data_IF_138214906945
#
_entry.id   IF_138214906945
#
_cell.length_a   1.000
_cell.length_b   1.000
_cell.length_c   1.000
_cell.angle_alpha   90.00
_cell.angle_beta   90.00
_cell.angle_gamma   90.00
#
_symmetry.space_group_name_H-M   'P 1'
#
loop_
_entity.id
_entity.type
_entity.pdbx_description
1 polymer ?
#
# COMPACT_ATOMS: atom_id res chain seq x y z
N UNK A 1 16.07 16.54 14.75
CA UNK A 1 16.28 16.08 13.44
C UNK A 1 15.24 15.53 13.32
N UNK A 2 14.87 15.72 11.74
CA UNK A 2 13.42 15.48 11.15
C UNK A 2 12.49 13.81 11.54
N UNK A 3 11.54 13.10 11.53
CA UNK A 3 11.37 12.14 12.28
C UNK A 3 12.19 10.77 11.59
N UNK A 4 12.42 9.99 11.83
CA UNK A 4 12.75 9.08 11.06
C UNK A 4 11.74 7.70 10.66
N UNK A 5 10.87 8.34 9.79
CA UNK A 5 9.83 7.38 9.01
C UNK A 5 10.55 5.72 9.11
N UNK A 6 10.41 4.68 9.39
CA UNK A 6 10.70 3.51 9.06
C UNK A 6 9.80 2.31 8.76
N UNK A 7 9.96 2.31 7.05
CA UNK A 7 8.87 1.50 6.63
C UNK A 7 9.04 -0.20 6.88
N UNK A 8 8.07 -0.42 7.81
CA UNK A 8 8.35 -1.80 7.94
C UNK A 8 7.43 -3.07 6.93
N UNK A 9 6.20 -3.05 6.44
CA UNK A 9 5.67 -3.48 5.17
C UNK A 9 4.96 -2.98 4.54
N UNK A 10 4.53 -3.46 3.18
CA UNK A 10 3.54 -2.43 2.05
C UNK A 10 2.53 -3.48 1.83
N UNK A 11 1.49 -3.38 1.88
CA UNK A 11 0.67 -4.41 0.75
C UNK A 11 -0.01 -3.94 0.07
N UNK A 12 -0.54 -4.56 -1.23
CA UNK A 12 -1.53 -4.29 -2.26
C UNK A 12 -2.61 -4.92 -2.54
N UNK A 13 -3.78 -4.39 -2.02
CA UNK A 13 -5.08 -5.45 -2.12
C UNK A 13 -5.97 -5.22 -3.11
N UNK A 14 -6.29 -6.32 -3.61
CA UNK A 14 -7.31 -5.99 -4.80
C UNK A 14 -8.83 -5.48 -4.43
N UNK A 15 -9.82 -4.78 -5.25
CA UNK A 15 -11.20 -4.61 -4.90
C UNK A 15 -11.93 -5.84 -4.34
N UNK A 16 -11.21 -6.86 -4.82
CA UNK A 16 -11.85 -8.20 -4.67
C UNK A 16 -11.88 -8.14 -3.00
N UNK A 17 -10.56 -7.60 -2.49
CA UNK A 17 -9.13 -8.60 -1.26
C UNK A 17 -8.66 -9.57 -1.47
N UNK A 18 -8.32 -9.83 -2.84
CA UNK A 18 -7.10 -11.15 -2.97
C UNK A 18 -6.21 -10.16 -2.62
N UNK A 19 -4.61 -10.55 -2.25
CA UNK A 19 -3.39 -9.86 -2.09
C UNK A 19 -3.14 -9.55 -3.25
N UNK A 20 -2.46 -8.73 -4.03
CA UNK A 20 -1.68 -8.61 -5.09
C UNK A 20 0.16 -8.75 -4.84
N UNK A 21 0.60 -7.51 -3.58
CA UNK A 21 1.16 -8.15 -2.84
C UNK A 21 1.85 -7.50 -1.78
N UNK A 22 2.61 -8.48 -0.91
CA UNK A 22 2.78 -7.90 0.09
C UNK A 22 4.44 -8.18 0.16
N UNK A 23 4.89 -6.93 0.84
CA UNK A 23 6.43 -7.11 0.87
C UNK A 23 7.11 -6.30 2.36
N UNK A 24 7.75 -7.22 2.59
CA UNK A 24 8.36 -6.78 3.96
C UNK A 24 9.57 -6.22 3.95
N UNK A 25 10.09 -5.08 4.91
CA UNK A 25 11.60 -5.31 5.06
C UNK A 25 12.36 -4.83 6.14
N UNK A 26 11.47 -5.44 6.79
CA UNK A 26 12.00 -6.22 8.06
C UNK A 26 12.69 -7.43 8.46
N UNK A 27 14.24 -7.45 8.70
CA UNK A 27 14.67 -9.35 8.88
C UNK A 27 13.97 -9.77 10.15
N UNK A 28 13.29 -10.83 9.69
CA UNK A 28 13.23 -11.36 10.58
C UNK A 28 12.35 -12.40 10.85
N UNK A 29 11.35 -13.31 11.84
CA UNK A 29 10.10 -14.56 11.19
C UNK A 29 9.12 -14.02 11.52
N UNK A 30 8.61 -12.94 11.68
CA UNK A 30 8.12 -11.75 11.74
C UNK A 30 6.82 -11.48 10.05
N UNK A 31 7.46 -12.69 9.18
CA UNK A 31 6.53 -11.85 8.07
C UNK A 31 4.99 -12.60 8.27
N UNK A 32 4.45 -13.48 8.68
CA UNK A 32 3.53 -13.87 8.79
C UNK A 32 2.42 -12.91 9.85
N UNK A 33 3.31 -11.87 10.71
CA UNK A 33 2.80 -10.93 11.04
C UNK A 33 2.19 -9.90 10.68
N UNK A 34 3.13 -9.34 9.29
CA UNK A 34 2.65 -8.35 8.46
C UNK A 34 1.01 -8.83 7.31
N UNK A 35 1.26 -10.47 7.47
CA UNK A 35 0.26 -11.21 6.44
C UNK A 35 -1.26 -10.67 7.11
N UNK A 36 -1.05 -10.54 8.62
CA UNK A 36 -2.24 -10.64 9.48
C UNK A 36 -2.74 -9.24 9.16
N UNK A 37 -1.70 -8.63 9.81
CA UNK A 37 -1.81 -6.94 9.53
C UNK A 37 -2.55 -6.35 8.10
N UNK A 38 -2.27 -7.27 7.20
CA UNK A 38 -2.74 -6.91 5.62
C UNK A 38 -4.24 -6.72 5.86
N UNK A 39 -4.42 -8.29 6.31
CA UNK A 39 -6.09 -8.87 6.68
C UNK A 39 -6.80 -8.21 7.42
N UNK A 40 -6.31 -7.81 8.56
CA UNK A 40 -7.28 -7.09 9.58
C UNK A 40 -7.75 -5.87 9.29
N UNK A 41 -6.03 -4.82 8.52
CA UNK A 41 -6.75 -4.04 7.76
C UNK A 41 -7.88 -3.61 6.64
N UNK A 42 -8.10 -5.07 6.53
CA UNK A 42 -9.22 -4.68 4.83
C UNK A 42 -10.60 -4.54 5.72
N UNK A 43 -10.35 -5.32 6.78
CA UNK A 43 -12.23 -4.77 7.73
C UNK A 43 -12.51 -3.56 7.91
N UNK A 44 -11.33 -3.00 8.79
CA UNK A 44 -10.98 -1.77 9.12
C UNK A 44 -11.33 -0.71 8.25
N UNK A 45 -11.03 -0.61 6.78
CA UNK A 45 -11.04 -0.12 5.24
C UNK A 45 -12.49 -0.66 4.69
N UNK A 46 -12.92 -1.31 4.76
CA UNK A 46 -14.41 -1.69 4.23
C UNK A 46 -15.52 -0.67 5.27
N UNK A 47 -14.73 -0.96 7.11
CA UNK A 47 -16.26 -0.48 7.91
C UNK A 47 -15.76 1.58 7.56
N UNK A 48 -14.86 1.76 7.36
CA UNK A 48 -14.81 3.08 7.50
C UNK A 48 -15.78 3.59 6.10
N UNK A 49 -14.94 2.71 4.38
CA UNK A 49 -15.71 2.82 3.34
C UNK A 49 -17.23 2.77 3.40
N UNK A 50 -17.65 1.88 4.22
CA UNK A 50 -19.25 2.30 4.32
C UNK A 50 -20.02 3.37 5.23
N UNK A 51 -19.01 4.26 5.93
CA UNK A 51 -19.41 4.95 7.13
C UNK A 51 -19.94 6.43 6.82
N UNK A 52 -19.11 6.69 4.97
CA UNK A 52 -18.74 7.64 4.71
C UNK A 52 -20.03 8.21 3.94
N UNK A 53 -21.11 8.92 4.30
CA UNK A 53 -22.27 9.66 3.50
C UNK A 53 -21.62 10.07 2.32
N UNK A 54 -22.47 9.92 1.21
CA UNK A 54 -22.47 10.00 0.12
C UNK A 54 -22.18 11.60 -0.29
N UNK A 55 -22.74 12.46 0.64
CA UNK A 55 -23.14 13.66 0.68
C UNK A 55 -21.76 15.00 0.85
N UNK A 56 -20.74 14.26 1.82
CA UNK A 56 -20.01 14.85 1.90
C UNK A 56 -18.07 14.89 1.31
N UNK A 57 -18.49 14.12 0.32
CA UNK A 57 -17.86 13.72 -1.06
C UNK A 57 -17.51 15.28 -2.28
N UNK A 58 -18.20 15.82 -1.64
CA UNK A 58 -18.49 17.37 -3.12
C UNK A 58 -17.86 18.34 -2.49
N UNK A 59 -16.58 18.66 -1.56
CA UNK A 59 -16.48 19.53 -0.82
C UNK A 59 -14.56 19.45 -0.27
N UNK A 60 -14.18 18.30 -0.16
CA UNK A 60 -12.83 18.04 -0.30
C UNK A 60 -12.15 18.04 -1.63
N UNK A 61 -10.65 18.20 -1.33
CA UNK A 61 -9.76 18.09 -2.69
C UNK A 61 -9.47 16.75 -2.86
N UNK A 62 -10.09 16.48 -4.08
CA UNK A 62 -10.05 15.15 -4.82
C UNK A 62 -8.39 14.20 -3.99
N UNK A 63 -7.40 15.25 -3.64
CA UNK A 63 -6.57 14.43 -2.89
C UNK A 63 -6.25 13.74 -1.51
N UNK A 64 -7.68 13.83 -0.85
CA UNK A 64 -7.89 13.47 0.73
C UNK A 64 -8.22 12.64 0.54
N UNK A 65 -9.72 12.33 -0.30
CA UNK A 65 -10.49 11.28 -0.56
C UNK A 65 -10.28 9.56 -0.65
N UNK A 66 -8.68 9.80 -1.23
CA UNK A 66 -8.10 8.63 -0.87
C UNK A 66 -7.17 7.80 0.38
N UNK A 67 -6.65 8.99 1.12
CA UNK A 67 -6.05 8.77 2.33
C UNK A 67 -7.26 8.47 3.76
N UNK A 68 -6.76 7.02 3.91
CA UNK A 68 -7.68 6.79 5.33
C UNK A 68 -7.03 7.10 6.26
N UNK A 69 -6.03 7.87 6.92
CA UNK A 69 -5.76 8.02 8.09
C UNK A 69 -4.81 6.96 8.74
N UNK A 70 -4.88 6.93 9.91
CA UNK A 70 -4.26 5.68 10.59
C UNK A 70 -5.33 4.76 10.84
N UNK A 71 -5.12 3.53 10.30
CA UNK A 71 -6.03 2.64 10.67
C UNK A 71 -6.09 2.39 12.32
N UNK A 72 -5.06 1.63 12.45
CA UNK A 72 -4.78 1.35 14.06
C UNK A 72 -3.32 0.78 14.48
N UNK A 73 -3.25 0.91 15.84
CA UNK A 73 -1.58 0.60 16.47
C UNK A 73 -1.73 -0.23 17.08
N UNK A 74 -0.42 -1.28 16.38
CA UNK A 74 -0.37 -2.81 17.18
C UNK A 74 1.06 -2.88 17.68
N UNK A 75 1.28 -3.43 19.06
CA UNK A 75 2.60 -3.20 19.43
C UNK A 75 3.44 -1.87 19.30
N UNK A 76 4.56 -2.30 18.15
CA UNK A 76 5.49 -1.18 17.86
C UNK A 76 5.00 -0.88 16.54
N UNK A 77 3.81 -1.31 15.93
CA UNK A 77 3.50 -0.44 14.50
C UNK A 77 2.86 0.06 14.44
N UNK A 78 2.53 0.80 13.65
CA UNK A 78 1.37 2.31 13.61
C UNK A 78 1.31 1.28 11.81
N UNK A 79 0.06 1.30 11.52
CA UNK A 79 -0.67 1.20 10.46
C UNK A 79 -1.75 2.10 9.49
N UNK A 80 -1.29 2.29 8.50
CA UNK A 80 -2.12 3.06 7.86
C UNK A 80 -2.88 2.45 6.42
N UNK A 81 -3.97 3.22 5.96
CA UNK A 81 -4.51 2.99 4.79
C UNK A 81 -4.30 3.74 3.47
N UNK A 82 -4.89 3.27 2.44
CA UNK A 82 -4.93 4.38 0.69
C UNK A 82 -5.80 3.63 0.34
N UNK A 83 -6.99 4.32 -0.23
CA UNK A 83 -7.67 3.47 -1.04
C UNK A 83 -7.51 4.06 -2.47
N UNK A 84 -7.08 3.50 -3.51
CA UNK A 84 -7.01 4.23 -4.75
C UNK A 84 -8.54 4.37 -5.67
N UNK A 85 -8.78 5.30 -6.46
CA UNK A 85 -10.05 5.73 -7.34
C UNK A 85 -10.63 4.42 -7.88
N UNK A 86 -9.68 3.49 -8.00
CA UNK A 86 -9.94 1.78 -8.27
C UNK A 86 -10.35 0.98 -7.43
N UNK A 87 -10.49 1.33 -6.32
CA UNK A 87 -10.36 0.45 -5.50
C UNK A 87 -9.42 -0.71 -4.99
N UNK A 88 -8.23 0.13 -5.33
CA UNK A 88 -7.39 -1.35 -5.02
C UNK A 88 -6.89 -0.17 -3.41
N UNK A 89 -6.51 -1.07 -2.55
CA UNK A 89 -6.31 -0.75 -1.32
C UNK A 89 -4.70 -0.99 -0.93
N UNK A 90 -4.29 0.19 -0.64
CA UNK A 90 -2.77 0.34 -0.23
C UNK A 90 -2.62 0.10 1.63
N UNK A 91 -1.87 -0.71 2.17
CA UNK A 91 -1.89 -0.47 3.56
C UNK A 91 0.07 -0.70 3.63
N UNK A 92 0.38 0.46 4.88
CA UNK A 92 1.55 0.31 4.79
C UNK A 92 1.42 0.43 6.70
N UNK A 93 2.46 -0.89 7.03
CA UNK A 93 3.22 -0.58 8.26
C UNK A 93 4.10 0.55 8.68
N UNK A 94 4.41 1.46 9.62
CA UNK A 94 5.41 2.52 10.01
C UNK A 94 5.94 1.65 11.12
N UNK A 95 7.14 1.29 11.42
CA UNK A 95 7.84 1.27 13.12
C UNK A 95 7.45 2.50 13.72
N UNK A 96 6.60 2.19 15.20
CA UNK A 96 6.19 3.30 15.90
C UNK A 96 7.43 3.94 16.69
N UNK A 97 7.75 5.18 16.54
CA UNK A 97 9.04 5.75 16.84
C UNK A 97 8.63 7.22 17.87
N UNK A 98 9.37 7.64 18.99
CA UNK A 98 8.80 8.47 19.33
C UNK A 98 8.25 9.80 19.38
N UNK A 99 8.84 9.92 17.65
CA UNK A 99 8.99 11.11 16.46
C UNK A 99 7.57 11.15 16.11
N UNK A 100 6.53 12.70 16.06
CA UNK A 100 5.47 12.60 15.41
C UNK A 100 5.54 12.27 14.19
N UNK A 101 5.20 11.69 13.49
CA UNK A 101 4.79 11.12 12.39
C UNK A 101 3.88 12.24 11.62
N UNK A 102 3.81 12.90 10.52
CA UNK A 102 3.18 14.02 9.75
C UNK A 102 2.56 13.26 8.61
N UNK A 103 1.52 13.67 8.78
CA UNK A 103 0.42 12.83 7.47
C UNK A 103 1.20 13.74 6.08
N UNK A 104 1.52 14.56 5.90
CA UNK A 104 1.99 14.69 4.74
C UNK A 104 2.84 13.86 4.18
N UNK A 105 4.38 13.55 5.24
CA UNK A 105 4.87 12.46 5.16
C UNK A 105 3.97 11.31 4.21
N UNK A 106 3.62 10.65 5.37
CA UNK A 106 2.44 9.24 4.88
C UNK A 106 2.21 9.20 3.59
N UNK A 107 1.46 10.59 3.46
CA UNK A 107 0.94 10.71 1.81
C UNK A 107 1.89 10.40 1.37
N UNK A 108 2.99 11.27 1.02
CA UNK A 108 4.00 11.06 -0.37
C UNK A 108 4.51 9.56 0.00
N UNK A 109 4.96 8.76 0.56
CA UNK A 109 4.83 7.24 0.60
C UNK A 109 4.01 6.86 -0.11
N UNK A 110 2.31 6.89 0.05
CA UNK A 110 1.12 6.41 -0.65
C UNK A 110 1.26 7.11 -1.90
N UNK A 111 1.41 8.26 -2.57
CA UNK A 111 1.37 8.48 -3.83
C UNK A 111 2.51 8.06 -4.60
N UNK A 112 3.80 7.66 -3.97
CA UNK A 112 5.05 7.23 -4.56
C UNK A 112 4.57 5.83 -4.67
N UNK A 113 4.11 4.97 -4.27
CA UNK A 113 3.54 3.51 -4.37
C UNK A 113 2.44 3.44 -5.33
N UNK A 114 0.78 4.34 -5.38
CA UNK A 114 0.18 4.13 -5.90
C UNK A 114 0.73 4.64 -7.23
N UNK A 115 1.61 5.62 -7.57
CA UNK A 115 2.61 5.70 -8.48
C UNK A 115 3.09 4.22 -9.86
N UNK A 116 3.80 3.92 -9.01
CA UNK A 116 4.22 2.58 -9.04
C UNK A 116 2.89 1.43 -9.24
N UNK A 117 2.51 1.59 -8.79
CA UNK A 117 1.33 0.40 -8.92
C UNK A 117 0.73 1.10 -10.47
N UNK A 118 0.37 2.24 -10.75
CA UNK A 118 -0.40 2.63 -12.27
C UNK A 118 0.49 2.70 -13.41
N UNK A 119 2.05 2.93 -13.19
CA UNK A 119 3.17 2.27 -14.01
C UNK A 119 2.88 1.21 -14.86
N UNK A 120 2.82 0.39 -13.65
CA UNK A 120 3.08 -1.18 -13.47
C UNK A 120 1.94 -2.01 -14.38
N UNK A 121 0.63 -1.33 -14.14
CA UNK A 121 -0.97 -1.79 -14.45
C UNK A 121 -1.12 -1.27 -15.77
N UNK A 122 -0.58 0.19 -16.22
CA UNK A 122 -0.67 0.93 -17.33
C UNK A 122 0.36 0.02 -18.59
N UNK A 123 1.04 -0.81 -18.36
CA UNK A 123 1.72 -1.69 -19.19
C UNK A 123 1.10 -2.39 -20.42
N UNK A 124 0.63 -2.18 -21.69
CA UNK A 124 0.05 -2.57 -22.56
C UNK A 124 -0.16 -4.36 -23.05
N UNK A 125 1.90 -4.60 -22.80
CA UNK A 125 2.24 -5.91 -22.62
C UNK A 125 1.93 -7.08 -21.84
N UNK A 126 1.06 -6.72 -20.54
CA UNK A 126 0.91 -7.14 -19.49
C UNK A 126 0.22 -8.02 -20.03
N UNK A 127 -1.33 -8.24 -20.61
CA UNK A 127 -2.24 -9.14 -21.00
C UNK A 127 -1.50 -10.27 -21.83
N UNK A 128 -0.50 -10.07 -22.31
CA UNK A 128 0.14 -11.11 -23.34
C UNK A 128 0.78 -12.14 -22.56
N UNK A 129 1.04 -12.39 -21.26
CA UNK A 129 1.50 -13.07 -20.71
C UNK A 129 -0.03 -13.59 -19.51
N UNK A 130 -0.92 -13.05 -19.99
CA UNK A 130 -1.82 -13.65 -19.33
C UNK A 130 -2.70 -15.14 -20.03
N UNK A 131 -3.36 -16.15 -19.09
CA UNK A 131 -3.83 -17.15 -19.66
C UNK A 131 -5.04 -16.23 -20.53
N UNK A 132 -5.05 -16.98 -21.51
CA UNK A 132 -6.50 -16.74 -22.26
C UNK A 132 -7.95 -16.92 -21.53
N UNK A 133 -8.46 -17.51 -20.49
CA UNK A 133 -9.63 -17.44 -19.88
C UNK A 133 -9.85 -15.98 -18.99
N UNK A 134 -10.54 -14.81 -19.89
CA UNK A 134 -11.95 -14.18 -19.71
C UNK A 134 -11.13 -13.33 -18.25
N UNK A 135 -9.86 -12.91 -17.59
CA UNK A 135 -10.06 -12.35 -16.61
C UNK A 135 -9.75 -10.65 -16.81
N UNK A 136 -10.48 -9.92 -17.23
CA UNK A 136 -10.08 -8.65 -17.05
C UNK A 136 -9.15 -7.74 -16.00
N UNK A 137 -9.33 -8.07 -14.80
CA UNK A 137 -8.59 -7.57 -13.66
C UNK A 137 -6.94 -7.43 -13.70
N UNK A 138 -6.80 -6.51 -14.06
CA UNK A 138 -5.50 -5.92 -14.07
C UNK A 138 -4.37 -6.32 -12.94
N UNK A 139 -5.08 -6.68 -11.61
CA UNK A 139 -4.38 -6.54 -10.25
C UNK A 139 -4.50 -8.33 -10.24
N UNK A 140 -4.84 -9.16 -11.22
CA UNK A 140 -4.66 -10.78 -11.45
C UNK A 140 -3.69 -10.86 -12.27
N UNK A 141 -3.52 -10.15 -13.16
CA UNK A 141 -2.39 -10.14 -14.36
C UNK A 141 -0.93 -9.78 -13.65
N UNK A 142 -1.23 -8.87 -12.53
CA UNK A 142 0.31 -8.77 -11.84
C UNK A 142 0.72 -9.55 -10.98
N UNK A 143 -0.16 -10.63 -10.15
CA UNK A 143 -0.48 -11.48 -8.55
C UNK A 143 0.29 -12.45 -9.78
N UNK A 144 -0.18 -13.11 -10.99
CA UNK A 144 0.48 -14.04 -11.94
C UNK A 144 2.14 -14.43 -12.12
N UNK A 145 2.70 -14.00 -11.81
CA UNK A 145 4.13 -14.27 -11.48
C UNK A 145 5.05 -13.98 -12.65
N UNK A 146 4.57 -13.16 -13.75
CA UNK A 146 5.01 -12.87 -14.91
C UNK A 146 6.67 -11.70 -14.77
N UNK A 147 7.36 -11.34 -15.42
CA UNK A 147 8.46 -10.67 -15.53
C UNK A 147 8.59 -9.15 -14.65
N UNK A 148 7.21 -8.74 -15.26
CA UNK A 148 6.38 -7.67 -14.95
C UNK A 148 6.69 -7.61 -13.66
N UNK A 149 6.11 -8.07 -13.48
CA UNK A 149 5.55 -8.72 -11.34
C UNK A 149 6.86 -7.95 -10.86
N UNK A 150 7.91 -8.93 -11.38
CA UNK A 150 9.20 -8.89 -10.67
C UNK A 150 9.48 -6.90 -10.90
N UNK A 151 9.35 -6.19 -11.81
CA UNK A 151 9.98 -5.38 -11.93
C UNK A 151 8.95 -4.05 -10.95
N UNK A 152 7.50 -4.44 -11.02
CA UNK A 152 6.75 -3.57 -10.13
C UNK A 152 7.25 -4.28 -8.57
N UNK A 153 7.67 -5.21 -8.04
CA UNK A 153 8.05 -5.72 -6.63
C UNK A 153 9.58 -5.07 -6.87
N UNK A 154 10.60 -4.65 -7.54
CA UNK A 154 11.59 -4.24 -7.60
C UNK A 154 11.62 -2.71 -6.85
N UNK A 155 10.89 -2.05 -7.43
CA UNK A 155 10.50 -0.38 -7.73
C UNK A 155 9.57 -0.25 -6.36
N UNK A 156 8.54 -1.13 -5.39
CA UNK A 156 8.25 -1.31 -4.23
C UNK A 156 9.12 -1.08 -3.06
N UNK A 157 10.47 -2.40 -3.44
CA UNK A 157 11.48 -2.37 -2.36
C UNK A 157 12.51 -1.10 -2.98
N UNK A 158 12.59 -0.20 -4.24
CA UNK A 158 12.96 0.74 -3.96
C UNK A 158 12.70 2.06 -3.32
N UNK A 159 11.55 1.84 -3.02
CA UNK A 159 10.87 3.10 -2.09
C UNK A 159 10.93 2.41 -0.78
N UNK A 160 10.82 0.93 -0.05
CA UNK A 160 10.79 0.88 1.29
C UNK A 160 12.47 1.15 1.50
N UNK A 161 13.54 0.87 0.32
CA UNK A 161 15.02 1.57 0.82
C UNK A 161 15.19 3.14 0.71
N UNK A 162 14.40 3.94 0.15
CA UNK A 162 14.34 5.03 0.23
C UNK A 162 13.97 5.50 1.29
N UNK A 163 13.03 5.11 2.29
CA UNK A 163 12.15 5.12 3.04
C UNK A 163 13.31 5.05 4.47
N UNK A 164 13.86 4.21 4.29
CA UNK A 164 14.29 3.17 5.22
C UNK A 164 15.93 4.20 5.24
N UNK A 165 16.27 4.37 4.08
CA UNK A 165 17.77 4.78 3.91
C UNK A 165 17.94 6.65 4.93
N UNK A 166 16.59 7.13 4.55
CA UNK A 166 16.34 8.16 5.40
C UNK A 166 16.87 8.29 7.22
N UNK A 167 16.54 7.06 7.19
CA UNK A 167 16.63 6.79 8.89
C UNK A 167 17.98 6.18 8.92
N UNK A 168 19.04 5.84 8.18
CA UNK A 168 20.97 5.96 8.07
C UNK A 168 21.56 6.81 7.95
N UNK A 169 20.94 7.81 7.89
CA UNK A 169 22.04 9.03 7.30
C UNK A 169 22.06 9.92 8.96
N UNK A 170 21.59 9.16 9.77
CA UNK A 170 21.86 9.95 10.97
C UNK A 170 23.15 9.71 11.79
#
# INVERSE_FOLDING_TARGET
MPPQLRLNAVAFVSPQNHPILIRTFVQGPDELKYHYIAHTSLDVIDERSASEPPLTAAMSSKSTECYMNLLYTMEDVAVYGYMTPLKVKIIIALALTDAVVRDADVLTIFKALHTVYRQSVANPFLRLSAPIDGYNDNAALLAAGSPKWKAFRRRVDDIGKAVGAVAVTA
#
